data_IF_831036773941
#
_entry.id   IF_831036773941
#
_cell.length_a   1.000
_cell.length_b   1.000
_cell.length_c   1.000
_cell.angle_alpha   90.00
_cell.angle_beta   90.00
_cell.angle_gamma   90.00
#
_symmetry.space_group_name_H-M   'P 1'
#
loop_
_entity.id
_entity.type
_entity.pdbx_description
1 polymer ?
#
# COMPACT_ATOMS: atom_id res chain seq x y z
N UNK A 1 14.95 -27.71 -36.54
CA UNK A 1 13.84 -26.72 -35.88
C UNK A 1 12.53 -27.37 -34.55
N UNK A 2 13.46 -27.16 -33.26
CA UNK A 2 12.44 -27.55 -32.50
C UNK A 2 10.84 -27.35 -32.41
N UNK A 3 10.28 -28.47 -32.42
CA UNK A 3 8.45 -28.52 -32.59
C UNK A 3 7.97 -27.08 -31.42
N UNK A 4 7.03 -26.18 -31.22
CA UNK A 4 6.19 -25.75 -29.98
C UNK A 4 6.32 -26.83 -28.87
N UNK A 5 5.94 -27.89 -29.17
CA UNK A 5 5.55 -28.81 -27.94
C UNK A 5 7.06 -29.20 -27.29
N UNK A 6 7.99 -29.28 -28.06
CA UNK A 6 9.33 -29.79 -27.67
C UNK A 6 9.94 -28.23 -26.78
N UNK A 7 9.80 -27.25 -27.53
CA UNK A 7 10.34 -26.39 -26.30
C UNK A 7 9.67 -25.90 -25.42
N UNK A 8 8.45 -26.30 -25.45
CA UNK A 8 7.80 -26.25 -23.95
C UNK A 8 7.93 -27.33 -22.95
N UNK A 9 8.27 -28.27 -23.50
CA UNK A 9 9.15 -29.91 -22.59
C UNK A 9 10.38 -29.45 -21.93
N UNK A 10 11.36 -28.79 -22.66
CA UNK A 10 12.66 -28.34 -22.41
C UNK A 10 12.25 -27.21 -21.43
N UNK A 11 11.46 -26.17 -21.72
CA UNK A 11 11.52 -25.10 -20.45
C UNK A 11 10.53 -25.60 -18.96
N UNK A 12 9.51 -26.56 -19.43
CA UNK A 12 9.64 -27.16 -17.88
C UNK A 12 10.26 -27.90 -17.24
N UNK A 13 11.28 -28.64 -17.82
CA UNK A 13 12.33 -28.82 -17.40
C UNK A 13 13.37 -28.34 -16.95
N UNK A 14 13.64 -27.19 -17.49
CA UNK A 14 14.68 -26.03 -16.50
C UNK A 14 14.07 -25.73 -15.92
N UNK A 15 12.80 -25.91 -15.47
CA UNK A 15 12.13 -25.17 -14.32
C UNK A 15 12.13 -26.25 -13.47
N UNK A 16 11.84 -27.29 -13.76
CA UNK A 16 11.73 -28.60 -12.30
C UNK A 16 13.15 -28.35 -11.76
N UNK A 17 14.18 -28.62 -12.72
CA UNK A 17 15.60 -28.63 -12.30
C UNK A 17 15.84 -27.68 -11.27
N UNK A 18 15.52 -26.02 -11.62
CA UNK A 18 16.35 -24.60 -11.15
C UNK A 18 15.18 -23.83 -10.26
N UNK A 19 13.87 -24.66 -9.42
CA UNK A 19 12.91 -23.72 -9.09
C UNK A 19 13.31 -22.51 -7.18
N UNK A 20 14.51 -23.02 -7.15
CA UNK A 20 15.09 -21.73 -6.47
C UNK A 20 15.57 -21.00 -6.86
N UNK A 21 16.02 -20.87 -8.29
CA UNK A 21 16.48 -19.63 -9.03
C UNK A 21 15.61 -19.01 -9.85
N UNK A 22 14.19 -19.25 -10.15
CA UNK A 22 13.65 -18.88 -10.87
C UNK A 22 12.37 -17.71 -11.03
N UNK A 23 12.48 -16.72 -11.79
CA UNK A 23 11.97 -15.45 -11.65
C UNK A 23 10.80 -15.87 -12.45
N UNK A 24 9.65 -15.46 -12.61
CA UNK A 24 7.97 -15.79 -13.21
C UNK A 24 7.08 -13.91 -13.00
N UNK A 25 7.49 -13.79 -14.72
CA UNK A 25 7.01 -12.97 -15.19
C UNK A 25 5.46 -13.22 -15.63
N UNK A 26 4.44 -12.60 -14.97
CA UNK A 26 3.24 -12.45 -15.51
C UNK A 26 3.02 -11.26 -17.05
N UNK A 27 2.47 -11.68 -17.97
CA UNK A 27 2.56 -11.16 -18.82
C UNK A 27 1.64 -11.60 -20.15
N UNK A 28 0.93 -10.62 -20.70
CA UNK A 28 -0.21 -10.47 -22.00
C UNK A 28 0.71 -10.14 -23.00
N UNK A 29 0.78 -10.96 -24.26
CA UNK A 29 0.85 -11.27 -25.34
C UNK A 29 0.04 -10.81 -26.21
N UNK A 30 -0.17 -9.18 -26.03
CA UNK A 30 -0.85 -7.95 -26.89
C UNK A 30 0.29 -7.24 -27.17
N UNK A 31 0.19 -6.32 -28.08
CA UNK A 31 1.30 -5.25 -28.60
C UNK A 31 0.84 -4.08 -29.21
N UNK A 32 0.12 -2.64 -28.34
CA UNK A 32 -0.06 -3.16 -26.90
C UNK A 32 -1.16 -3.54 -26.30
N UNK A 33 -0.85 -3.55 -25.33
CA UNK A 33 -2.06 -4.32 -24.52
C UNK A 33 -3.08 -3.02 -24.13
N UNK A 34 -4.00 -3.20 -24.27
CA UNK A 34 -5.34 -1.98 -23.33
C UNK A 34 -4.90 -2.36 -21.93
N UNK A 35 -5.47 -1.38 -21.09
CA UNK A 35 -5.29 -0.80 -19.60
C UNK A 35 -5.73 -2.14 -18.88
N UNK A 36 -6.97 -2.69 -19.60
CA UNK A 36 -8.41 -2.87 -19.13
C UNK A 36 -7.60 -4.51 -19.36
N UNK A 37 -7.14 -5.43 -20.11
CA UNK A 37 -6.84 -6.40 -20.30
C UNK A 37 -4.97 -6.61 -19.64
N UNK A 38 -4.62 -6.02 -18.76
CA UNK A 38 -3.44 -6.35 -18.35
C UNK A 38 -3.43 -6.85 -17.40
N UNK A 39 -4.48 -6.85 -16.10
CA UNK A 39 -4.60 -8.25 -15.99
C UNK A 39 -3.31 -8.15 -14.73
N UNK A 40 -3.12 -6.60 -13.77
CA UNK A 40 -1.81 -6.93 -13.03
C UNK A 40 -1.99 -7.65 -12.04
N UNK A 41 -3.31 -8.10 -11.17
CA UNK A 41 -4.17 -8.50 -9.83
C UNK A 41 -3.63 -9.81 -10.17
N UNK A 42 -2.93 -10.79 -11.39
CA UNK A 42 -2.68 -11.90 -11.32
C UNK A 42 -0.63 -12.08 -10.98
N UNK A 43 -0.27 -11.05 -10.52
CA UNK A 43 0.76 -10.99 -9.67
C UNK A 43 0.44 -11.16 -8.51
N UNK A 44 -0.31 -10.58 -7.85
CA UNK A 44 -1.01 -11.44 -6.49
C UNK A 44 -1.16 -12.55 -6.04
N UNK A 45 -1.95 -13.14 -7.31
CA UNK A 45 -2.37 -14.63 -7.42
C UNK A 45 -0.99 -15.24 -7.69
N UNK A 46 -0.50 -15.29 -8.45
CA UNK A 46 0.89 -15.83 -8.79
C UNK A 46 2.15 -16.08 -7.41
N UNK A 47 1.65 -14.45 -6.78
CA UNK A 47 2.62 -14.92 -5.52
C UNK A 47 2.22 -15.53 -4.49
N UNK A 48 0.92 -15.36 -3.95
CA UNK A 48 0.35 -16.31 -3.41
C UNK A 48 0.26 -17.61 -3.63
N UNK A 49 0.04 -18.29 -5.00
CA UNK A 49 0.12 -19.66 -5.36
C UNK A 49 1.49 -20.07 -5.36
N UNK A 50 2.98 -19.39 -5.58
CA UNK A 50 3.94 -19.50 -5.69
C UNK A 50 4.83 -18.94 -4.78
N UNK A 51 4.62 -19.41 -4.08
CA UNK A 51 5.41 -18.65 -2.77
C UNK A 51 6.58 -18.65 -2.14
N UNK A 52 7.65 -19.51 -3.35
CA UNK A 52 8.78 -19.19 -3.31
C UNK A 52 9.71 -19.03 -4.37
N UNK A 53 8.94 -18.19 -5.04
CA UNK A 53 9.46 -18.02 -6.25
C UNK A 53 9.44 -16.25 -6.39
N UNK A 54 10.02 -15.91 -7.25
CA UNK A 54 10.24 -14.43 -7.23
C UNK A 54 9.23 -13.77 -8.45
N UNK A 55 7.88 -13.27 -8.13
CA UNK A 55 7.22 -13.10 -9.66
C UNK A 55 7.77 -11.59 -9.67
N UNK A 56 7.40 -11.34 -11.21
CA UNK A 56 7.60 -10.38 -11.99
C UNK A 56 6.73 -9.83 -12.92
N UNK A 57 6.94 -8.64 -13.73
CA UNK A 57 5.67 -8.52 -14.64
C UNK A 57 6.31 -8.00 -16.09
N UNK A 58 6.27 -8.50 -17.03
CA UNK A 58 6.47 -8.18 -18.56
C UNK A 58 5.65 -7.60 -19.09
N UNK A 59 5.56 -6.00 -19.00
CA UNK A 59 4.53 -4.65 -19.42
C UNK A 59 4.85 -4.39 -20.76
N UNK A 60 3.46 -4.59 -21.74
CA UNK A 60 3.01 -4.54 -22.81
C UNK A 60 1.88 -3.28 -22.87
N UNK A 61 1.52 -2.56 -21.75
CA UNK A 61 0.98 -1.70 -21.92
C UNK A 61 1.53 -0.20 -22.09
N UNK A 62 0.78 0.75 -22.50
CA UNK A 62 1.17 2.20 -22.78
C UNK A 62 1.64 2.94 -21.68
N UNK A 63 3.08 3.67 -21.47
CA UNK A 63 2.94 4.45 -20.22
C UNK A 63 3.37 3.43 -19.12
N UNK A 64 3.44 4.18 -18.01
CA UNK A 64 4.13 3.84 -16.84
C UNK A 64 3.18 2.80 -15.78
N UNK A 65 2.11 3.50 -15.87
CA UNK A 65 0.69 2.92 -14.73
C UNK A 65 0.50 1.47 -14.23
N UNK A 66 0.64 0.44 -15.62
CA UNK A 66 0.91 -0.67 -15.00
C UNK A 66 1.96 -1.77 -14.29
N UNK A 67 3.33 -1.14 -14.70
CA UNK A 67 4.67 -1.47 -14.14
C UNK A 67 4.60 -0.75 -12.89
N UNK A 68 4.29 0.20 -12.41
CA UNK A 68 3.94 1.18 -11.02
C UNK A 68 3.23 0.24 -10.08
N UNK A 69 1.79 0.14 -10.59
CA UNK A 69 0.62 -0.95 -10.55
C UNK A 69 1.32 -2.40 -9.86
N UNK A 70 2.29 -2.79 -10.83
CA UNK A 70 2.78 -3.98 -10.62
C UNK A 70 3.55 -4.02 -9.03
N UNK A 71 4.28 -3.35 -9.10
CA UNK A 71 5.00 -3.16 -7.59
C UNK A 71 4.77 -3.34 -6.64
N UNK A 72 3.09 -1.97 -6.84
CA UNK A 72 2.29 -2.48 -5.62
C UNK A 72 1.31 -3.73 -5.31
N UNK A 73 1.66 -4.41 -6.26
CA UNK A 73 0.64 -5.47 -6.30
C UNK A 73 2.35 -6.82 -5.93
N UNK A 74 3.38 -6.61 -5.70
CA UNK A 74 4.71 -7.11 -5.41
C UNK A 74 4.97 -8.12 -5.96
N UNK A 75 5.29 -7.71 -7.21
CA UNK A 75 6.32 -7.35 -8.62
C UNK A 75 7.67 -6.70 -7.88
N UNK A 76 8.95 -7.99 -8.15
CA UNK A 76 9.80 -7.18 -7.99
C UNK A 76 10.98 -7.51 -9.23
N UNK A 77 10.43 -7.58 -10.46
CA UNK A 77 10.86 -7.58 -11.40
C UNK A 77 9.95 -6.78 -12.72
N UNK A 78 10.76 -5.46 -13.23
CA UNK A 78 9.59 -5.09 -14.26
C UNK A 78 10.64 -5.46 -15.58
N UNK A 79 9.80 -6.14 -16.23
CA UNK A 79 10.53 -6.07 -18.10
C UNK A 79 9.05 -4.57 -18.82
N UNK A 80 9.99 -4.10 -19.45
CA UNK A 80 9.42 -2.98 -20.54
C UNK A 80 9.81 -3.22 -21.46
N UNK A 81 9.69 -2.84 -22.96
CA UNK A 81 10.04 -2.46 -24.27
C UNK A 81 10.81 -0.95 -24.06
N UNK A 82 12.13 -0.63 -24.24
CA UNK A 82 12.86 0.14 -24.73
C UNK A 82 13.58 0.80 -25.89
N UNK A 83 13.33 1.63 -26.36
CA UNK A 83 13.67 2.46 -27.56
C UNK A 83 14.67 3.82 -27.24
N UNK A 84 15.08 3.90 -28.49
CA UNK A 84 16.37 5.27 -28.27
C UNK A 84 15.37 6.16 -29.27
N UNK A 85 14.25 6.05 -29.83
CA UNK A 85 13.54 6.86 -30.65
C UNK A 85 11.98 6.23 -30.91
N UNK A 86 10.51 6.49 -30.52
CA UNK A 86 9.55 5.88 -30.57
C UNK A 86 8.89 6.13 -31.78
N UNK A 87 9.45 7.23 -32.59
CA UNK A 87 9.13 7.24 -34.30
C UNK A 87 10.39 6.41 -35.08
N UNK A 88 11.02 5.78 -34.71
CA UNK A 88 11.71 5.33 -35.40
C UNK A 88 11.65 4.24 -36.76
N UNK A 89 10.34 3.55 -36.46
CA UNK A 89 9.32 3.22 -37.85
C UNK A 89 8.03 2.69 -37.42
N UNK A 90 7.26 2.37 -37.73
CA UNK A 90 5.74 1.97 -37.59
C UNK A 90 5.87 0.42 -37.13
N UNK A 91 6.55 0.00 -36.50
CA UNK A 91 6.89 -1.45 -35.91
C UNK A 91 6.50 -1.06 -34.11
N UNK A 92 5.10 -1.85 -34.22
CA UNK A 92 4.41 -1.52 -32.49
C UNK A 92 5.16 -1.53 -31.64
N UNK A 93 6.23 -2.52 -31.85
CA UNK A 93 7.13 -2.22 -30.49
C UNK A 93 7.58 -0.93 -30.10
N UNK A 94 8.00 0.08 -31.47
CA UNK A 94 8.52 1.92 -30.99
C UNK A 94 7.76 1.85 -29.93
N UNK A 95 5.92 2.02 -30.07
CA UNK A 95 5.45 2.53 -30.09
C UNK A 95 4.76 2.36 -28.61
N UNK A 96 5.01 1.49 -27.92
CA UNK A 96 5.07 0.70 -26.59
C UNK A 96 6.23 1.10 -25.32
N UNK A 97 7.57 1.06 -26.47
CA UNK A 97 8.19 1.09 -25.60
C UNK A 97 8.99 2.68 -25.30
N UNK A 98 9.30 2.34 -23.72
CA UNK A 98 9.54 3.64 -23.43
C UNK A 98 11.38 3.83 -24.09
N UNK A 99 11.14 5.87 -24.08
CA UNK A 99 12.95 6.15 -24.13
C UNK A 99 13.13 6.42 -23.30
N UNK A 100 14.29 6.83 -23.19
CA UNK A 100 15.55 7.05 -22.37
C UNK A 100 14.65 8.33 -21.18
N UNK A 101 13.97 8.87 -21.21
CA UNK A 101 13.15 9.89 -20.34
C UNK A 101 12.19 9.19 -19.73
N UNK A 102 11.84 8.87 -20.59
CA UNK A 102 10.12 7.75 -19.80
C UNK A 102 10.99 6.73 -19.00
N UNK A 103 11.80 6.23 -19.54
CA UNK A 103 12.34 4.87 -18.79
C UNK A 103 13.02 5.31 -17.29
N UNK A 104 13.70 6.48 -16.63
CA UNK A 104 14.04 7.00 -16.08
C UNK A 104 12.68 7.36 -15.24
N UNK A 105 11.78 7.88 -16.05
CA UNK A 105 10.52 8.53 -15.15
C UNK A 105 10.06 7.41 -14.57
N UNK A 106 9.84 5.97 -15.27
CA UNK A 106 9.40 4.72 -14.61
C UNK A 106 10.38 4.26 -13.27
N UNK A 107 11.71 4.21 -13.61
CA UNK A 107 12.46 3.83 -12.49
C UNK A 107 12.30 5.04 -11.30
N UNK A 108 12.10 5.99 -11.54
CA UNK A 108 12.02 6.85 -10.12
C UNK A 108 10.50 6.73 -9.66
N UNK A 109 9.72 6.64 -10.06
CA UNK A 109 8.37 6.18 -10.23
C UNK A 109 8.16 5.00 -8.83
N UNK A 110 8.51 3.60 -9.77
CA UNK A 110 8.99 2.79 -9.20
C UNK A 110 9.77 2.91 -7.28
N UNK A 111 10.40 3.36 -7.78
CA UNK A 111 11.94 4.02 -6.16
C UNK A 111 10.84 4.96 -5.04
N UNK A 112 9.77 5.18 -5.62
CA UNK A 112 8.49 6.17 -5.08
C UNK A 112 7.90 5.00 -4.23
N UNK A 113 7.37 3.98 -4.81
CA UNK A 113 6.35 3.32 -4.69
C UNK A 113 6.96 2.35 -3.82
N UNK A 114 8.41 1.87 -4.16
CA UNK A 114 9.25 1.09 -3.38
C UNK A 114 9.01 1.92 -1.47
N UNK A 115 9.41 2.82 -1.31
CA UNK A 115 9.32 3.87 -0.50
C UNK A 115 7.88 3.58 0.41
N UNK A 116 7.12 3.67 -0.12
CA UNK A 116 5.80 3.91 -0.07
C UNK A 116 5.58 2.64 0.77
N UNK A 117 6.19 1.24 0.14
CA UNK A 117 5.51 -0.35 0.72
C UNK A 117 6.03 -0.70 1.81
N UNK A 118 6.97 0.33 2.32
CA UNK A 118 7.92 0.15 4.04
C UNK A 118 6.52 -0.38 4.27
N UNK A 119 7.15 -2.07 5.22
CA UNK A 119 6.30 -2.80 6.02
C UNK A 119 6.08 -1.84 7.39
N UNK A 120 5.34 -1.92 7.76
CA UNK A 120 4.69 -0.70 9.49
C UNK A 120 3.69 -1.95 10.22
N UNK A 121 4.29 -1.80 11.41
CA UNK A 121 3.23 -2.46 12.06
C UNK A 121 2.07 -0.96 12.16
N UNK A 122 0.73 -1.16 12.48
CA UNK A 122 -0.15 -0.38 12.51
C UNK A 122 -0.18 0.46 13.73
N UNK A 123 0.90 1.23 14.30
CA UNK A 123 0.94 2.24 15.42
C UNK A 123 1.76 3.22 14.75
N UNK A 124 1.42 4.54 15.80
CA UNK A 124 1.68 5.64 16.26
C UNK A 124 3.17 5.95 15.00
N UNK A 125 3.71 6.26 14.06
CA UNK A 125 5.01 6.76 14.00
C UNK A 125 5.34 7.77 14.53
N UNK A 126 6.60 7.88 14.66
CA UNK A 126 7.42 9.52 15.18
C UNK A 126 7.17 10.51 14.64
N UNK A 127 6.75 10.93 13.57
CA UNK A 127 5.78 12.09 12.81
C UNK A 127 4.42 12.26 13.64
N UNK A 128 3.66 11.23 14.00
CA UNK A 128 2.50 11.54 14.70
C UNK A 128 2.79 11.54 16.11
N UNK A 129 3.53 10.59 16.89
CA UNK A 129 3.97 11.24 18.58
C UNK A 129 4.20 12.51 18.49
N UNK A 130 4.68 13.99 17.89
CA UNK A 130 4.46 15.19 18.46
C UNK A 130 2.85 15.78 18.26
N UNK A 131 2.39 15.10 17.02
CA UNK A 131 0.53 15.26 17.42
C UNK A 131 0.08 14.92 18.55
N UNK A 132 0.04 13.93 18.72
CA UNK A 132 -0.78 13.11 19.43
C UNK A 132 -1.50 13.86 20.75
N UNK A 133 -0.57 14.79 21.38
CA UNK A 133 -1.02 15.72 22.69
C UNK A 133 -1.99 16.79 22.47
N UNK A 134 -2.44 17.51 20.77
CA UNK A 134 -2.94 18.27 20.09
C UNK A 134 -4.11 17.42 19.37
N UNK A 135 -4.09 16.38 18.75
CA UNK A 135 -5.10 15.93 18.16
C UNK A 135 -5.72 14.49 18.62
N UNK A 136 -5.52 13.63 19.98
CA UNK A 136 -6.39 12.95 20.50
C UNK A 136 -7.15 13.56 21.37
N UNK A 137 -8.57 13.16 21.61
CA UNK A 137 -9.39 13.84 22.55
C UNK A 137 -9.46 13.13 23.76
N UNK A 138 -10.05 13.91 24.74
CA UNK A 138 -9.90 13.51 26.28
C UNK A 138 -11.39 13.85 26.53
N UNK A 139 -11.99 13.42 27.82
CA UNK A 139 -12.95 12.98 28.58
C UNK A 139 -13.30 14.76 29.05
N UNK A 140 -14.29 15.63 29.14
CA UNK A 140 -14.46 16.36 29.51
C UNK A 140 -15.74 16.38 29.84
N UNK A 141 -16.22 17.33 31.17
CA UNK A 141 -17.83 17.79 31.49
C UNK A 141 -17.92 19.07 31.17
N UNK A 142 -19.39 18.58 30.77
CA UNK A 142 -20.29 19.63 29.71
C UNK A 142 -21.04 20.92 30.74
N UNK A 143 -20.94 20.47 32.70
CA UNK A 143 -21.63 20.96 33.11
C UNK A 143 -20.73 21.30 34.70
N UNK A 144 -21.78 21.97 35.71
CA UNK A 144 -20.69 22.10 37.13
C UNK A 144 -21.55 20.43 37.56
N UNK A 145 -20.52 20.10 38.59
CA UNK A 145 -20.52 18.44 39.56
C UNK A 145 -20.28 19.16 40.93
N UNK A 146 -21.20 19.19 42.17
CA UNK A 146 -20.22 19.23 43.26
C UNK A 146 -19.98 17.83 43.46
N UNK A 147 -18.79 17.71 44.75
CA UNK A 147 -18.26 16.83 45.11
C UNK A 147 -18.89 15.64 45.73
N UNK A 148 -19.48 14.29 45.26
CA UNK A 148 -20.21 13.50 46.00
C UNK A 148 -21.52 13.16 44.93
N UNK A 149 -21.32 14.32 43.85
CA UNK A 149 -23.38 14.31 42.79
C UNK A 149 -22.35 13.20 41.85
N UNK A 150 -23.45 12.63 41.11
CA UNK A 150 -23.45 11.49 40.33
C UNK A 150 -22.83 11.84 38.86
N UNK A 151 -22.22 11.66 38.21
CA UNK A 151 -21.99 11.71 36.68
C UNK A 151 -22.67 10.84 35.56
N UNK A 152 -22.75 11.30 34.80
CA UNK A 152 -23.71 10.56 33.92
C UNK A 152 -23.33 10.68 32.42
N UNK A 153 -23.37 9.92 31.40
CA UNK A 153 -22.91 9.40 30.35
C UNK A 153 -22.79 11.36 29.97
N UNK A 154 -25.04 12.12 29.25
CA UNK A 154 -24.92 12.40 29.52
C UNK A 154 -24.08 13.97 29.43
N UNK A 155 -22.94 14.06 30.99
CA UNK A 155 -22.55 15.68 31.21
C UNK A 155 -20.99 14.77 30.80
N UNK A 156 -20.56 14.20 29.50
CA UNK A 156 -19.16 14.22 28.95
C UNK A 156 -19.24 14.50 28.06
N UNK A 157 -18.36 15.51 27.22
CA UNK A 157 -18.15 15.77 26.59
C UNK A 157 -16.71 15.39 25.89
N UNK A 158 -16.41 15.03 24.43
CA UNK A 158 -14.58 14.71 24.07
C UNK A 158 -14.26 16.06 23.56
N UNK A 159 -13.28 17.06 24.33
CA UNK A 159 -12.33 17.38 23.59
C UNK A 159 -11.14 17.36 23.26
N UNK A 160 -10.62 18.47 22.35
CA UNK A 160 -9.02 17.97 22.08
C UNK A 160 -8.31 18.44 23.11
N UNK A 161 -7.64 16.89 23.33
CA UNK A 161 -6.51 17.52 24.72
C UNK A 161 -5.92 16.24 25.24
N UNK A 162 -4.67 16.14 25.17
CA UNK A 162 -4.23 14.50 25.87
C UNK A 162 -3.60 14.33 27.15
N UNK A 163 -4.86 15.77 28.06
CA UNK A 163 -4.25 15.71 29.35
C UNK A 163 -4.84 15.42 30.18
N UNK A 164 -6.87 14.45 29.79
CA UNK A 164 -7.34 14.20 30.66
C UNK A 164 -7.42 12.36 30.12
N UNK A 165 -8.57 12.00 30.59
CA UNK A 165 -8.90 10.48 30.66
C UNK A 165 -9.49 9.95 29.32
N UNK A 166 -9.01 9.40 28.50
CA UNK A 166 -9.18 9.22 26.98
C UNK A 166 -10.66 8.45 27.02
N UNK A 167 -11.18 8.92 25.76
CA UNK A 167 -12.49 8.18 25.21
C UNK A 167 -12.45 6.33 25.26
N UNK A 168 -13.53 5.72 25.68
CA UNK A 168 -13.29 4.48 25.59
C UNK A 168 -13.25 3.73 27.49
N UNK A 169 -12.97 5.43 28.36
CA UNK A 169 -12.77 4.90 29.92
C UNK A 169 -14.27 5.17 30.41
N UNK A 170 -14.76 5.75 30.31
CA UNK A 170 -15.93 6.33 30.40
C UNK A 170 -16.88 5.59 31.88
N UNK A 171 -16.50 4.53 32.02
CA UNK A 171 -17.19 3.66 32.67
C UNK A 171 -16.17 4.00 34.56
N UNK A 172 -14.88 4.17 34.18
CA UNK A 172 -13.79 5.20 35.36
C UNK A 172 -14.65 6.41 35.93
N UNK A 173 -15.45 7.02 35.07
CA UNK A 173 -15.84 8.34 35.93
C UNK A 173 -17.45 8.17 35.72
N UNK A 174 -18.09 7.50 35.36
CA UNK A 174 -19.53 7.04 35.69
C UNK A 174 -19.95 6.42 37.42
N UNK A 175 -19.35 7.79 38.09
CA UNK A 175 -19.15 7.60 39.55
C UNK A 175 -19.65 8.97 40.18
N UNK A 176 -19.80 8.88 41.49
CA UNK A 176 -19.85 10.09 42.23
C UNK A 176 -18.55 11.17 42.08
N UNK A 177 -18.73 12.36 41.48
CA UNK A 177 -17.83 13.04 41.29
C UNK A 177 -16.67 13.40 42.88
N UNK A 178 -15.75 13.56 42.69
CA UNK A 178 -14.31 12.87 43.73
C UNK A 178 -13.82 14.78 44.25
N UNK A 179 -14.54 15.58 43.47
CA UNK A 179 -14.11 17.11 43.64
C UNK A 179 -15.18 17.87 42.82
N UNK A 180 -15.10 19.07 43.30
CA UNK A 180 -16.25 20.03 42.68
C UNK A 180 -15.60 20.13 41.32
N UNK A 181 -16.26 19.91 39.93
CA UNK A 181 -15.88 20.27 38.51
C UNK A 181 -16.55 21.45 38.04
N UNK A 182 -15.89 22.20 37.22
CA UNK A 182 -16.75 23.45 36.06
C UNK A 182 -16.69 22.54 34.84
N UNK A 183 -17.76 23.47 34.45
CA UNK A 183 -17.76 23.15 32.89
C UNK A 183 -16.58 23.29 31.90
N UNK A 184 -16.48 22.49 31.42
CA UNK A 184 -15.10 22.26 30.05
C UNK A 184 -13.63 21.66 31.12
N UNK A 185 -13.60 21.05 32.83
CA UNK A 185 -12.92 20.41 33.34
C UNK A 185 -12.51 19.51 32.71
N UNK A 186 -11.11 19.03 32.53
CA UNK A 186 -10.55 17.76 31.83
C UNK A 186 -10.66 16.21 33.12
N UNK A 187 -11.27 15.50 32.83
CA UNK A 187 -11.59 14.12 34.00
C UNK A 187 -10.60 13.67 33.86
N UNK A 188 -9.70 13.02 34.93
CA UNK A 188 -8.73 12.22 34.68
C UNK A 188 -8.63 10.72 35.63
#
# INVERSE_FOLDING_TARGET
VRSRRQRQMCIRDRIKKNKKKLILLHCVSSYPVENKDANIKSISYLKDKLKNNIIGYSDHTIGNSAAVGAVYLGAKVIEKHFTLNNNHSSFRDHKLSLNPKNMKKLVDEIRKAEELLVEYKKKPNKTEEKNINSMRRSISINKNRKKGEKINLQDLIWVRSAKGLRPGNEKKILKKAKKNYSSGDLLL
#
